data_IF_375355307636
#
_entry.id   IF_375355307636
#
_cell.length_a   1.000
_cell.length_b   1.000
_cell.length_c   1.000
_cell.angle_alpha   90.00
_cell.angle_beta   90.00
_cell.angle_gamma   90.00
#
_symmetry.space_group_name_H-M   'P 1'
#
loop_
_entity.id
_entity.type
_entity.pdbx_description
1 polymer ?
#
# COMPACT_ATOMS: atom_id res chain seq x y z
N UNK A 1 -13.85 36.48 -57.57
CA UNK A 1 -13.48 38.07 -56.12
C UNK A 1 -14.43 38.18 -55.46
N UNK A 2 -14.00 37.17 -54.31
CA UNK A 2 -15.53 36.90 -53.54
C UNK A 2 -15.93 38.06 -52.59
N UNK A 3 -17.29 38.57 -52.27
CA UNK A 3 -17.45 39.81 -51.39
C UNK A 3 -18.06 39.38 -50.22
N UNK A 4 -17.32 40.29 -49.48
CA UNK A 4 -17.17 40.46 -48.00
C UNK A 4 -18.43 40.17 -47.53
N UNK A 5 -19.01 39.62 -46.72
CA UNK A 5 -20.58 39.85 -46.23
C UNK A 5 -21.22 40.81 -45.36
N UNK A 6 -22.35 40.86 -45.44
CA UNK A 6 -23.14 42.30 -45.64
C UNK A 6 -23.61 42.36 -43.81
N UNK A 7 -22.87 41.28 -43.13
CA UNK A 7 -23.64 41.31 -41.68
C UNK A 7 -22.59 42.09 -40.81
N UNK A 8 -21.28 43.13 -41.35
CA UNK A 8 -20.65 43.44 -40.15
C UNK A 8 -20.44 44.71 -40.37
N UNK A 9 -22.13 46.02 -40.30
CA UNK A 9 -22.47 46.66 -40.22
C UNK A 9 -23.20 47.41 -39.37
N UNK A 10 -23.52 46.81 -37.93
CA UNK A 10 -24.28 47.15 -37.07
C UNK A 10 -23.32 48.45 -36.27
N UNK A 11 -23.23 49.70 -36.04
CA UNK A 11 -22.27 50.72 -35.28
C UNK A 11 -22.60 50.52 -33.87
N UNK A 12 -21.69 51.00 -33.17
CA UNK A 12 -21.52 50.65 -31.85
C UNK A 12 -22.51 51.38 -30.88
N UNK A 13 -23.37 50.74 -30.60
CA UNK A 13 -24.33 50.68 -29.13
C UNK A 13 -24.01 52.04 -28.64
N UNK A 14 -24.88 53.91 -28.73
CA UNK A 14 -24.16 54.53 -27.68
C UNK A 14 -24.30 54.43 -26.52
N UNK A 15 -23.56 54.58 -25.45
CA UNK A 15 -24.19 54.41 -24.19
C UNK A 15 -24.85 55.63 -23.97
N UNK A 16 -26.37 55.11 -23.82
CA UNK A 16 -27.42 56.28 -23.58
C UNK A 16 -28.09 56.00 -22.48
N UNK A 17 -28.23 56.84 -21.74
CA UNK A 17 -28.94 57.12 -20.40
C UNK A 17 -29.77 56.29 -19.15
N UNK A 18 -28.42 56.50 -18.11
CA UNK A 18 -28.75 56.88 -16.57
C UNK A 18 -30.04 57.43 -16.43
N UNK A 19 -30.95 56.36 -15.70
CA UNK A 19 -32.49 56.91 -15.52
C UNK A 19 -33.16 55.90 -14.90
N UNK A 20 -33.79 56.18 -13.82
CA UNK A 20 -34.63 54.96 -13.28
C UNK A 20 -34.42 53.49 -13.26
N UNK A 21 -33.08 53.10 -12.62
CA UNK A 21 -33.17 52.18 -11.57
C UNK A 21 -32.98 52.66 -10.20
N UNK A 22 -34.11 53.41 -9.75
CA UNK A 22 -34.12 53.82 -8.06
C UNK A 22 -33.33 52.88 -7.50
N UNK A 23 -33.09 52.58 -6.53
CA UNK A 23 -32.77 51.76 -4.93
C UNK A 23 -31.97 50.23 -5.89
N UNK A 24 -30.29 50.33 -5.84
CA UNK A 24 -29.83 49.69 -5.86
C UNK A 24 -29.65 48.52 -4.60
N UNK A 25 -30.87 47.37 -5.39
CA UNK A 25 -30.82 46.60 -3.96
C UNK A 25 -29.37 46.32 -3.25
N UNK A 26 -29.14 46.05 -2.16
CA UNK A 26 -27.97 45.58 -1.97
C UNK A 26 -27.87 44.16 -2.15
N UNK A 27 -26.63 44.09 -3.02
CA UNK A 27 -26.50 42.33 -3.01
C UNK A 27 -26.30 41.63 -1.70
N UNK A 28 -27.21 41.07 -1.14
CA UNK A 28 -27.36 40.27 -0.09
C UNK A 28 -26.43 38.97 -0.69
N UNK A 29 -25.68 38.39 -0.04
CA UNK A 29 -24.94 37.14 -0.36
C UNK A 29 -26.01 35.87 -0.13
N UNK A 30 -26.84 35.36 -0.90
CA UNK A 30 -27.43 33.94 -1.21
C UNK A 30 -26.40 32.96 -0.54
N UNK A 31 -27.10 32.96 0.88
CA UNK A 31 -26.85 31.65 1.50
C UNK A 31 -27.01 30.23 1.10
N UNK A 32 -26.15 30.16 0.05
CA UNK A 32 -26.45 28.32 -0.58
C UNK A 32 -26.43 27.65 0.37
N UNK A 33 -27.52 26.87 0.62
CA UNK A 33 -27.87 25.83 1.31
C UNK A 33 -26.66 24.76 0.93
N UNK A 34 -25.72 24.25 1.59
CA UNK A 34 -24.72 23.22 1.68
C UNK A 34 -25.27 22.10 0.04
N UNK A 35 -24.88 22.09 -0.07
CA UNK A 35 -25.15 20.92 -1.08
C UNK A 35 -25.36 19.31 -0.45
N UNK A 36 -26.15 18.46 -0.57
CA UNK A 36 -26.22 17.41 0.29
C UNK A 36 -25.36 16.29 -0.97
N UNK A 37 -24.00 16.26 -0.29
CA UNK A 37 -23.12 15.09 -0.25
C UNK A 37 -23.81 13.55 -0.70
N UNK A 38 -24.11 12.85 -1.70
CA UNK A 38 -24.09 11.96 -2.01
C UNK A 38 -23.34 11.36 -1.30
N UNK A 39 -23.69 10.19 -0.77
CA UNK A 39 -22.59 8.78 -0.32
C UNK A 39 -21.27 8.65 -1.43
N UNK A 40 -20.72 8.16 -1.58
CA UNK A 40 -19.91 7.60 -2.42
C UNK A 40 -19.95 6.66 -3.26
N UNK A 41 -20.71 6.07 -3.89
CA UNK A 41 -21.55 4.37 -4.18
C UNK A 41 -20.05 3.82 -4.20
N UNK A 42 -19.49 2.91 -2.91
CA UNK A 42 -18.67 1.92 -3.18
C UNK A 42 -18.30 1.07 -4.36
N UNK A 43 -17.38 1.33 -5.30
CA UNK A 43 -17.82 0.35 -6.56
C UNK A 43 -16.81 -1.27 -6.36
N UNK A 44 -17.89 -1.91 -5.56
CA UNK A 44 -17.58 -3.40 -5.11
C UNK A 44 -16.56 -3.67 -6.45
N UNK A 45 -15.20 -3.79 -6.19
CA UNK A 45 -14.84 -4.86 -7.19
C UNK A 45 -15.21 -6.07 -7.57
N UNK A 46 -15.23 -6.83 -9.29
CA UNK A 46 -15.78 -7.82 -9.24
C UNK A 46 -15.05 -9.42 -8.83
N UNK A 47 -13.83 -9.26 -8.38
CA UNK A 47 -12.59 -9.70 -7.68
C UNK A 47 -13.14 -9.50 -5.88
N UNK A 48 -13.66 -8.37 -5.18
CA UNK A 48 -14.27 -8.71 -3.65
C UNK A 48 -15.31 -9.66 -3.75
N UNK A 49 -16.71 -9.44 -4.75
CA UNK A 49 -17.24 -10.57 -5.15
C UNK A 49 -17.48 -11.77 -4.68
N UNK A 50 -16.20 -12.18 -5.89
CA UNK A 50 -15.87 -13.28 -5.60
C UNK A 50 -15.28 -14.10 -4.65
N UNK A 51 -14.50 -13.47 -3.90
CA UNK A 51 -13.92 -13.46 -2.47
C UNK A 51 -15.15 -13.71 -1.70
N UNK A 52 -15.93 -12.49 -1.71
CA UNK A 52 -17.12 -12.97 -0.51
C UNK A 52 -17.91 -14.36 -1.04
N UNK A 53 -17.99 -14.80 -2.16
CA UNK A 53 -19.12 -15.89 -2.08
C UNK A 53 -18.32 -17.40 -2.14
N UNK A 54 -16.83 -17.16 -1.78
CA UNK A 54 -16.48 -18.50 -1.96
C UNK A 54 -16.03 -19.20 -3.06
N UNK A 55 -16.09 -18.22 -4.34
CA UNK A 55 -15.53 -18.88 -5.89
C UNK A 55 -14.34 -18.65 -6.00
N UNK A 56 -13.58 -18.35 -4.83
CA UNK A 56 -11.82 -18.22 -5.28
C UNK A 56 -11.11 -19.37 -6.06
N UNK A 57 -11.57 -20.31 -6.75
CA UNK A 57 -11.79 -21.72 -7.61
C UNK A 57 -11.30 -20.87 -9.19
N UNK A 58 -12.02 -19.59 -9.42
CA UNK A 58 -12.77 -19.26 -11.41
C UNK A 58 -11.40 -18.74 -11.51
N UNK A 59 -10.59 -17.93 -11.11
CA UNK A 59 -9.67 -16.90 -11.49
C UNK A 59 -8.02 -17.61 -11.27
N UNK A 60 -7.63 -17.70 -12.45
CA UNK A 60 -5.80 -17.93 -12.20
C UNK A 60 -5.18 -16.83 -11.47
N UNK A 61 -5.63 -15.44 -11.70
CA UNK A 61 -4.57 -14.69 -10.94
C UNK A 61 -4.68 -14.79 -9.43
N UNK A 62 -5.98 -15.48 -8.98
CA UNK A 62 -6.04 -15.45 -7.36
C UNK A 62 -5.29 -17.33 -7.09
N UNK A 63 -4.81 -17.89 -8.39
CA UNK A 63 -4.42 -19.39 -7.70
C UNK A 63 -2.68 -19.02 -7.67
N UNK A 64 -2.08 -17.76 -8.81
CA UNK A 64 -0.65 -17.90 -8.46
C UNK A 64 -0.53 -16.72 -7.56
N UNK A 65 -1.25 -15.75 -7.01
CA UNK A 65 -1.51 -14.61 -5.91
C UNK A 65 -1.39 -16.18 -4.71
N UNK A 66 -2.80 -16.53 -3.97
CA UNK A 66 -2.65 -17.67 -3.28
C UNK A 66 -1.27 -18.63 -2.98
N UNK A 67 -0.65 -18.82 -3.97
CA UNK A 67 0.67 -19.54 -4.13
C UNK A 67 1.91 -18.50 -3.98
N UNK A 68 2.25 -17.24 -4.38
CA UNK A 68 2.59 -16.48 -3.79
C UNK A 68 2.43 -16.26 -2.25
N UNK A 69 1.74 -16.06 -2.00
CA UNK A 69 1.23 -15.34 -0.71
C UNK A 69 1.36 -16.27 0.68
N UNK A 70 1.28 -17.65 -0.02
CA UNK A 70 1.74 -19.52 1.14
C UNK A 70 3.14 -18.94 1.01
N UNK A 71 4.17 -18.62 0.00
CA UNK A 71 5.39 -18.80 0.03
C UNK A 71 5.83 -17.84 0.94
N UNK A 72 5.59 -16.39 0.57
CA UNK A 72 5.44 -14.96 1.34
C UNK A 72 4.85 -14.74 2.66
N UNK A 73 4.34 -15.82 2.96
CA UNK A 73 3.98 -16.00 4.80
C UNK A 73 4.82 -16.08 5.48
N UNK A 74 5.05 -15.13 6.33
CA UNK A 74 5.86 -15.38 7.85
C UNK A 74 5.32 -16.46 8.30
N UNK A 75 6.44 -17.04 8.81
CA UNK A 75 6.77 -18.21 9.19
C UNK A 75 5.42 -18.85 10.68
N UNK A 76 5.00 -19.82 11.00
CA UNK A 76 3.97 -19.88 12.09
C UNK A 76 4.55 -20.07 13.09
N UNK A 77 4.21 -19.67 14.09
CA UNK A 77 4.78 -19.02 16.09
C UNK A 77 5.24 -20.57 16.27
N UNK A 78 4.97 -22.02 15.81
CA UNK A 78 5.30 -23.05 16.38
C UNK A 78 6.54 -23.42 15.24
N UNK A 79 6.75 -22.92 13.94
CA UNK A 79 7.48 -23.33 13.07
C UNK A 79 8.96 -22.42 13.40
N UNK A 80 8.51 -21.01 14.28
CA UNK A 80 9.67 -20.43 14.37
C UNK A 80 10.07 -20.86 15.80
N UNK A 81 9.56 -21.19 16.50
CA UNK A 81 10.25 -22.24 17.86
C UNK A 81 11.14 -23.16 17.59
N UNK A 82 10.26 -24.26 16.60
CA UNK A 82 11.31 -25.49 16.39
C UNK A 82 12.15 -24.84 15.89
N UNK A 83 12.33 -24.14 14.91
CA UNK A 83 13.64 -23.77 14.56
C UNK A 83 14.51 -23.23 15.24
N UNK A 84 14.03 -22.77 16.42
CA UNK A 84 14.67 -21.88 17.49
C UNK A 84 15.68 -22.89 18.49
N UNK A 85 14.53 -24.15 18.55
CA UNK A 85 15.03 -25.32 19.53
C UNK A 85 16.40 -25.68 18.45
N UNK A 86 16.21 -25.82 17.56
CA UNK A 86 16.79 -26.48 16.47
C UNK A 86 18.83 -25.45 16.31
N UNK A 87 18.03 -24.27 16.42
CA UNK A 87 19.66 -23.79 16.60
C UNK A 87 20.34 -23.80 17.84
N UNK A 88 19.35 -23.82 19.05
CA UNK A 88 19.88 -23.88 20.38
C UNK A 88 20.54 -25.09 20.64
N UNK A 89 19.96 -26.51 20.18
CA UNK A 89 20.74 -27.49 20.06
C UNK A 89 21.93 -27.96 19.65
N UNK A 90 22.13 -27.00 18.33
CA UNK A 90 23.49 -26.74 17.41
C UNK A 90 24.19 -26.32 18.23
N UNK A 91 23.62 -25.32 18.42
CA UNK A 91 24.94 -24.80 19.43
C UNK A 91 25.61 -24.74 20.53
N UNK A 92 24.83 -25.90 20.98
CA UNK A 92 24.97 -26.71 22.15
C UNK A 92 26.58 -27.42 22.17
N UNK A 93 25.89 -28.29 20.63
CA UNK A 93 26.81 -29.50 20.22
C UNK A 93 28.27 -28.86 19.95
N UNK A 94 27.75 -27.56 19.39
CA UNK A 94 29.50 -27.08 19.03
C UNK A 94 30.19 -26.37 20.19
N UNK A 95 29.28 -26.07 21.29
CA UNK A 95 30.38 -25.13 22.28
C UNK A 95 30.79 -26.32 23.43
N UNK A 96 30.27 -28.00 23.14
CA UNK A 96 31.09 -29.38 24.08
C UNK A 96 31.84 -29.39 22.94
N UNK A 97 31.86 -29.27 21.75
CA UNK A 97 33.21 -29.92 21.08
C UNK A 97 34.04 -29.05 20.96
N UNK A 98 33.87 -27.69 20.72
CA UNK A 98 35.09 -26.40 21.48
C UNK A 98 35.56 -26.91 22.81
N UNK A 99 34.72 -26.98 23.59
CA UNK A 99 35.07 -27.55 24.59
C UNK A 99 36.59 -28.69 25.28
N UNK A 100 35.96 -29.83 24.35
CA UNK A 100 36.49 -30.75 23.97
C UNK A 100 37.92 -30.90 23.38
N UNK A 101 37.90 -30.01 22.52
CA UNK A 101 39.15 -29.41 21.80
C UNK A 101 40.33 -29.11 22.48
N UNK A 102 39.26 -27.91 23.23
CA UNK A 102 40.45 -27.06 24.20
C UNK A 102 40.81 -27.72 25.18
N UNK A 103 39.97 -28.65 26.05
CA UNK A 103 41.03 -29.42 27.06
C UNK A 103 41.85 -30.33 26.46
N UNK A 104 41.90 -31.30 25.15
CA UNK A 104 42.39 -32.40 24.48
C UNK A 104 44.05 -31.24 24.12
N UNK A 105 44.04 -29.78 23.40
CA UNK A 105 45.32 -29.31 23.58
C UNK A 105 45.58 -28.29 24.55
N UNK A 106 45.28 -28.48 25.72
CA UNK A 106 45.80 -28.38 27.04
C UNK A 106 46.33 -29.55 27.60
N UNK A 107 46.02 -30.61 27.17
CA UNK A 107 46.26 -31.67 28.28
C UNK A 107 47.58 -32.40 27.25
N UNK A 108 47.25 -32.21 25.84
CA UNK A 108 48.37 -32.15 24.68
C UNK A 108 50.17 -31.35 25.04
N UNK A 109 49.38 -30.45 25.55
CA UNK A 109 50.41 -29.23 25.93
C UNK A 109 51.19 -29.36 27.07
N UNK A 110 50.34 -30.06 28.31
CA UNK A 110 50.88 -30.31 29.34
C UNK A 110 51.71 -31.44 29.44
N UNK A 111 51.43 -32.67 28.51
CA UNK A 111 52.66 -33.31 28.41
C UNK A 111 53.69 -33.65 27.46
N UNK A 112 53.83 -32.34 26.62
CA UNK A 112 54.88 -31.90 25.56
C UNK A 112 56.00 -31.52 26.90
N UNK A 113 55.67 -30.58 28.06
CA UNK A 113 56.14 -30.36 28.71
C UNK A 113 56.41 -30.87 29.96
N UNK A 114 56.03 -32.38 30.15
CA UNK A 114 56.91 -33.11 30.86
C UNK A 114 57.75 -34.00 29.95
N UNK A 115 57.96 -33.93 29.23
CA UNK A 115 58.45 -35.06 27.95
C UNK A 115 60.16 -34.50 27.80
N UNK A 116 60.46 -33.15 27.84
CA UNK A 116 61.23 -32.23 27.67
C UNK A 116 62.24 -31.73 28.69
#
# INVERSE_FOLDING_TARGET
SAESPAWLWEAPMEARDRGEHGARAPIVPLRLRRPQRLAPRTRIMSHEVAAWKGDLWREPALREGAEAWRRQRPPGRAEVQERAWDMEARSDREARREQRRWKLRRASAANRAREG
#
